data_IF_937992131914
#
_entry.id   IF_937992131914
#
_cell.length_a   1.000
_cell.length_b   1.000
_cell.length_c   1.000
_cell.angle_alpha   90.00
_cell.angle_beta   90.00
_cell.angle_gamma   90.00
#
_symmetry.space_group_name_H-M   'P 1'
#
loop_
_entity.id
_entity.type
_entity.pdbx_description
1 polymer ?
#
# COMPACT_ATOMS: atom_id res chain seq x y z
N UNK A 1 0.66 -2.40 -17.52
CA UNK A 1 0.67 -3.03 -15.99
C UNK A 1 1.56 -4.15 -15.47
N UNK A 2 2.06 -4.47 -14.33
CA UNK A 2 2.44 -5.98 -14.21
C UNK A 2 1.80 -6.38 -13.11
N UNK A 3 2.02 -7.62 -12.68
CA UNK A 3 0.67 -8.23 -12.07
C UNK A 3 1.92 -8.68 -11.25
N UNK A 4 1.65 -8.79 -9.57
CA UNK A 4 1.99 -9.14 -8.81
C UNK A 4 0.94 -10.39 -7.41
N UNK A 5 1.62 -10.86 -6.50
CA UNK A 5 1.30 -11.30 -5.59
C UNK A 5 2.21 -12.04 -4.34
N UNK A 6 1.75 -12.49 -3.70
CA UNK A 6 2.98 -13.01 -2.39
C UNK A 6 3.14 -14.41 -3.11
N UNK A 7 4.18 -14.73 -2.60
CA UNK A 7 4.89 -16.34 -2.97
C UNK A 7 4.76 -16.88 -1.69
N UNK A 8 3.60 -18.36 -1.72
CA UNK A 8 3.34 -19.20 -0.66
C UNK A 8 4.52 -20.16 -0.66
N UNK A 9 5.01 -21.05 -1.97
CA UNK A 9 6.16 -21.51 -1.82
C UNK A 9 7.61 -20.65 -1.36
N UNK A 10 8.13 -21.92 -0.49
CA UNK A 10 9.56 -21.61 0.28
C UNK A 10 10.81 -21.13 -1.40
N UNK A 11 11.60 -19.85 -0.64
CA UNK A 11 12.97 -19.99 -1.80
C UNK A 11 13.82 -19.44 -0.82
N UNK A 12 15.08 -20.25 -1.40
CA UNK A 12 16.20 -19.89 -0.42
C UNK A 12 17.29 -19.03 -1.22
N UNK A 13 17.03 -18.71 -2.50
CA UNK A 13 17.91 -18.22 -3.68
C UNK A 13 17.35 -16.94 -4.11
N UNK A 14 17.91 -16.19 -4.74
CA UNK A 14 17.20 -15.14 -5.65
C UNK A 14 16.77 -15.39 -6.67
N UNK A 15 17.69 -16.85 -7.13
CA UNK A 15 17.60 -17.54 -8.73
C UNK A 15 15.68 -18.09 -8.54
N UNK A 16 15.94 -18.72 -7.22
CA UNK A 16 14.48 -19.34 -6.93
C UNK A 16 13.45 -19.36 -6.70
N UNK A 17 13.36 -17.48 -6.70
CA UNK A 17 12.41 -16.25 -5.92
C UNK A 17 12.33 -15.79 -7.64
N UNK A 18 12.98 -15.91 -8.73
CA UNK A 18 12.74 -15.06 -9.64
C UNK A 18 11.93 -16.03 -10.19
N UNK A 19 12.52 -17.50 -10.68
CA UNK A 19 11.81 -18.70 -11.02
C UNK A 19 10.36 -19.10 -10.81
N UNK A 20 10.14 -19.16 -9.47
CA UNK A 20 8.85 -19.20 -8.28
C UNK A 20 7.79 -17.68 -9.33
N UNK A 21 8.08 -16.91 -9.30
CA UNK A 21 7.52 -15.91 -9.77
C UNK A 21 6.96 -15.75 -11.40
N UNK A 22 8.24 -16.57 -12.21
CA UNK A 22 7.43 -16.80 -13.65
C UNK A 22 7.01 -17.53 -13.67
N UNK A 23 7.26 -18.72 -13.07
CA UNK A 23 6.17 -20.23 -13.15
C UNK A 23 4.62 -19.64 -12.69
N UNK A 24 4.33 -18.33 -11.69
CA UNK A 24 3.32 -17.89 -11.33
C UNK A 24 2.59 -16.54 -12.83
N UNK A 25 3.98 -16.30 -13.35
CA UNK A 25 3.32 -15.08 -14.74
C UNK A 25 3.49 -13.90 -13.93
N UNK A 26 3.92 -13.84 -12.85
CA UNK A 26 4.21 -12.49 -12.02
C UNK A 26 5.56 -11.43 -13.00
N UNK A 27 4.96 -10.26 -13.30
CA UNK A 27 5.92 -8.96 -13.45
C UNK A 27 6.23 -8.48 -12.53
N UNK A 28 5.83 -8.58 -11.24
CA UNK A 28 6.04 -7.84 -9.70
C UNK A 28 6.00 -8.66 -8.92
N UNK A 29 6.42 -8.15 -7.42
CA UNK A 29 6.51 -9.36 -6.29
C UNK A 29 6.61 -7.98 -5.75
N UNK A 30 6.24 -8.37 -4.43
CA UNK A 30 6.46 -8.13 -2.75
C UNK A 30 7.97 -8.17 -2.55
N UNK A 31 8.46 -7.43 -1.19
CA UNK A 31 10.03 -7.64 -1.02
C UNK A 31 10.22 -8.94 -0.53
N UNK A 32 11.48 -9.50 -1.28
CA UNK A 32 11.74 -11.48 -0.67
C UNK A 32 12.39 -10.95 0.52
N UNK A 33 12.69 -10.16 1.01
CA UNK A 33 13.85 -10.34 1.87
C UNK A 33 13.38 -9.12 3.55
N UNK A 34 13.56 -9.48 4.58
CA UNK A 34 13.00 -8.67 5.85
C UNK A 34 14.58 -7.60 6.31
N UNK A 35 14.20 -6.51 6.87
CA UNK A 35 14.40 -5.13 6.85
C UNK A 35 15.96 -5.02 7.66
N UNK A 36 16.30 -6.48 8.49
CA UNK A 36 17.83 -6.53 9.21
C UNK A 36 18.20 -7.62 8.22
N UNK A 37 17.85 -7.76 7.00
CA UNK A 37 18.92 -8.48 5.92
C UNK A 37 19.71 -7.90 5.46
N UNK A 38 21.09 -9.01 5.72
CA UNK A 38 22.16 -8.40 5.28
C UNK A 38 22.30 -7.62 3.81
N UNK A 39 23.24 -6.61 3.30
CA UNK A 39 23.12 -5.80 2.30
C UNK A 39 23.86 -6.83 0.98
N UNK A 40 24.22 -7.63 1.30
CA UNK A 40 24.85 -8.56 0.64
C UNK A 40 23.25 -9.48 -0.37
N UNK A 41 22.90 -9.73 0.92
CA UNK A 41 21.63 -10.32 0.24
C UNK A 41 20.69 -9.34 -0.55
N UNK A 42 20.49 -8.23 0.41
CA UNK A 42 19.32 -7.20 -0.43
C UNK A 42 19.59 -6.76 -1.80
N UNK A 43 21.16 -6.71 -1.92
CA UNK A 43 22.02 -6.18 -3.57
C UNK A 43 21.50 -7.91 -4.34
N UNK A 44 21.54 -9.24 -3.86
CA UNK A 44 21.38 -9.77 -4.81
C UNK A 44 20.14 -10.36 -5.44
N UNK A 45 18.78 -10.03 -4.46
CA UNK A 45 18.02 -9.71 -4.92
C UNK A 45 17.17 -8.55 -5.61
N UNK A 46 17.76 -7.66 -5.50
CA UNK A 46 17.59 -6.65 -6.51
C UNK A 46 18.64 -6.67 -7.95
N UNK A 47 19.55 -7.55 -7.99
CA UNK A 47 20.33 -7.40 -8.97
C UNK A 47 19.23 -8.66 -9.65
N UNK A 48 19.02 -9.92 -9.18
CA UNK A 48 17.82 -10.88 -9.79
C UNK A 48 16.75 -10.35 -9.94
N UNK A 49 16.17 -9.39 -9.49
CA UNK A 49 15.00 -9.05 -10.04
C UNK A 49 15.28 -7.61 -11.06
N UNK A 50 16.40 -7.28 -11.18
CA UNK A 50 16.79 -6.02 -12.37
C UNK A 50 16.77 -6.72 -13.59
N UNK A 51 17.76 -7.97 -13.65
CA UNK A 51 18.60 -9.25 -14.20
C UNK A 51 17.00 -9.68 -14.86
N UNK A 52 16.01 -9.98 -14.21
CA UNK A 52 14.71 -10.82 -14.50
C UNK A 52 13.86 -9.58 -15.48
N UNK A 53 13.98 -8.22 -15.26
CA UNK A 53 12.57 -7.51 -15.54
C UNK A 53 11.88 -7.69 -14.20
N UNK A 54 12.03 -8.06 -13.36
CA UNK A 54 10.97 -8.06 -12.33
C UNK A 54 11.14 -7.21 -11.25
N UNK A 55 9.71 -6.23 -11.33
CA UNK A 55 9.28 -4.82 -10.37
C UNK A 55 9.47 -5.28 -9.18
N UNK A 56 9.95 -4.80 -7.69
CA UNK A 56 10.15 -5.05 -6.34
C UNK A 56 8.85 -3.90 -6.08
N UNK A 57 7.23 -4.31 -6.04
CA UNK A 57 6.44 -3.29 -6.19
C UNK A 57 6.81 -2.82 -4.73
N UNK A 58 6.90 -3.67 -3.81
CA UNK A 58 6.49 -2.77 -2.57
C UNK A 58 7.30 -3.31 -1.03
N UNK A 59 7.24 -2.50 0.30
CA UNK A 59 8.15 -3.11 1.49
C UNK A 59 6.68 -3.08 2.11
N UNK A 60 6.79 -3.75 2.67
CA UNK A 60 5.37 -3.59 4.02
C UNK A 60 5.74 -3.40 5.28
N UNK A 61 5.28 -2.37 5.93
CA UNK A 61 6.03 -2.37 7.48
C UNK A 61 4.64 -2.12 8.17
N UNK A 62 3.64 -2.67 7.92
CA UNK A 62 2.47 -2.73 8.55
C UNK A 62 2.40 -2.88 10.56
N UNK A 63 2.16 -2.16 10.90
CA UNK A 63 2.62 -1.57 12.05
C UNK A 63 1.60 -0.42 12.75
N UNK A 64 1.27 -0.11 13.30
CA UNK A 64 0.63 1.06 14.29
C UNK A 64 1.52 1.81 14.62
N UNK A 65 2.09 3.25 14.10
CA UNK A 65 3.08 4.27 14.57
C UNK A 65 1.84 5.58 15.14
N UNK A 66 0.71 5.42 15.42
CA UNK A 66 -0.08 6.05 15.97
C UNK A 66 -0.74 5.47 17.22
N UNK A 67 -0.20 4.45 17.66
CA UNK A 67 -0.80 3.06 18.99
C UNK A 67 -0.53 4.13 20.16
N UNK A 68 -1.69 4.53 21.13
CA UNK A 68 -1.30 5.05 21.77
C UNK A 68 -0.49 4.35 22.91
N UNK A 69 -0.22 3.50 23.23
CA UNK A 69 0.69 2.54 23.62
C UNK A 69 2.47 3.58 23.61
N UNK A 70 3.22 3.74 23.73
CA UNK A 70 4.57 4.74 23.18
C UNK A 70 5.60 3.88 22.94
N UNK A 71 5.65 2.13 24.07
CA UNK A 71 6.28 1.09 23.08
C UNK A 71 6.03 0.70 21.78
N UNK A 72 4.73 0.67 21.52
CA UNK A 72 4.58 0.09 20.57
C UNK A 72 4.42 1.13 19.16
N UNK A 73 3.77 2.64 20.20
CA UNK A 73 4.37 3.37 18.90
C UNK A 73 5.62 3.52 18.47
N UNK A 74 6.63 3.79 19.16
CA UNK A 74 8.13 3.47 18.96
C UNK A 74 9.03 2.30 18.11
N UNK A 75 8.59 1.46 18.26
CA UNK A 75 8.64 0.07 17.51
C UNK A 75 8.41 0.35 16.10
N UNK A 76 6.81 0.88 16.20
CA UNK A 76 6.49 1.00 14.69
C UNK A 76 7.09 1.91 13.84
N UNK A 77 7.71 3.23 14.62
CA UNK A 77 7.93 4.42 13.80
C UNK A 77 9.28 3.92 13.42
N UNK A 78 9.80 3.35 14.53
CA UNK A 78 11.42 2.30 14.06
C UNK A 78 11.60 1.49 12.89
N UNK A 79 10.17 0.36 12.68
CA UNK A 79 10.02 -0.79 11.68
C UNK A 79 9.67 0.29 10.39
N UNK A 80 8.98 1.41 10.61
CA UNK A 80 8.96 2.14 8.85
C UNK A 80 9.65 2.97 8.98
N UNK A 81 10.79 3.35 9.74
CA UNK A 81 12.20 3.77 8.88
C UNK A 81 12.77 2.72 8.64
N UNK A 82 13.18 1.53 9.17
CA UNK A 82 13.94 0.26 8.31
C UNK A 82 13.08 0.32 7.33
N UNK A 83 11.80 -0.40 7.04
CA UNK A 83 11.74 -1.08 5.79
C UNK A 83 11.28 0.33 5.03
N UNK A 84 11.24 1.69 5.23
CA UNK A 84 11.36 2.60 3.95
C UNK A 84 13.07 2.63 3.49
N UNK A 85 13.82 2.36 4.64
CA UNK A 85 15.20 2.23 3.79
C UNK A 85 15.50 0.57 3.05
N UNK A 86 14.44 0.06 3.66
CA UNK A 86 15.12 -1.62 2.93
C UNK A 86 14.29 -1.37 1.37
N UNK A 87 13.24 -0.64 1.32
CA UNK A 87 12.61 0.18 0.37
C UNK A 87 13.76 0.69 -0.95
N UNK A 88 14.41 1.70 -0.32
CA UNK A 88 15.41 2.28 -1.06
C UNK A 88 16.59 1.27 -1.82
N UNK A 89 16.84 0.90 -0.55
CA UNK A 89 18.16 0.01 -0.99
C UNK A 89 17.68 -1.60 -1.89
N UNK A 90 16.79 -2.22 -1.70
CA UNK A 90 16.22 -2.95 -2.82
C UNK A 90 15.82 -2.74 -4.52
N UNK A 91 15.09 -1.34 -4.10
CA UNK A 91 14.85 -0.58 -5.27
C UNK A 91 13.22 -1.11 -5.20
N UNK A 92 12.92 -1.03 -4.36
CA UNK A 92 11.18 -0.86 -4.59
C UNK A 92 10.67 0.39 -4.86
N UNK A 93 9.24 -0.01 -5.01
CA UNK A 93 8.66 1.26 -5.97
C UNK A 93 8.33 2.12 -4.56
N UNK A 94 8.09 1.58 -3.53
CA UNK A 94 7.33 2.24 -2.41
C UNK A 94 7.58 1.29 -0.63
N UNK A 95 7.66 1.96 0.17
CA UNK A 95 7.39 1.61 1.76
C UNK A 95 5.89 1.75 1.89
N UNK A 96 5.29 0.41 2.26
CA UNK A 96 3.33 0.65 2.62
C UNK A 96 3.30 0.47 3.66
N UNK A 97 2.32 1.15 4.13
CA UNK A 97 1.72 1.05 5.68
C UNK A 97 0.46 1.90 5.74
N UNK A 98 -0.67 1.32 6.39
CA UNK A 98 -1.76 1.96 6.82
C UNK A 98 -1.50 3.21 7.91
N UNK A 99 -1.88 4.14 8.08
CA UNK A 99 -1.66 5.34 9.37
C UNK A 99 -1.92 4.80 10.47
N UNK A 100 -2.57 3.72 11.03
CA UNK A 100 -2.30 3.06 12.03
C UNK A 100 -3.83 3.99 12.60
N UNK A 101 -4.21 2.89 13.90
CA UNK A 101 -4.79 3.42 15.03
C UNK A 101 -5.01 3.81 16.21
N UNK A 102 -5.73 4.66 16.78
CA UNK A 102 -5.83 5.50 17.93
C UNK A 102 -6.22 4.34 19.06
N UNK A 103 -6.76 3.09 18.24
CA UNK A 103 -7.41 1.86 18.99
C UNK A 103 -6.10 1.10 19.62
N UNK A 104 -6.73 -0.29 20.26
CA UNK A 104 -5.93 -1.06 20.24
C UNK A 104 -5.69 -1.91 19.44
N UNK A 105 -6.38 -2.25 18.71
CA UNK A 105 -6.40 -2.91 17.25
C UNK A 105 -5.86 -1.93 16.03
N UNK A 106 -4.50 -2.14 15.82
CA UNK A 106 -3.96 -1.60 15.03
C UNK A 106 -4.48 -1.14 14.09
N UNK A 107 -5.18 -1.73 13.08
CA UNK A 107 -5.80 -2.15 12.04
C UNK A 107 -7.55 -1.79 12.02
N UNK A 108 -7.93 -1.86 13.11
CA UNK A 108 -9.12 -1.52 13.67
C UNK A 108 -9.60 -0.11 13.72
N UNK A 109 -11.01 -0.22 13.73
CA UNK A 109 -11.60 1.29 13.76
C UNK A 109 -11.66 2.09 15.17
N UNK A 110 -11.80 3.08 15.38
CA UNK A 110 -11.66 3.95 16.85
C UNK A 110 -12.45 5.52 16.42
N UNK A 111 -13.30 5.93 17.12
CA UNK A 111 -13.34 7.04 17.16
C UNK A 111 -12.54 8.40 17.26
N UNK A 112 -11.32 8.32 17.67
CA UNK A 112 -10.14 9.15 17.22
C UNK A 112 -9.81 9.44 15.81
N UNK A 113 -10.08 8.32 14.89
CA UNK A 113 -9.38 8.15 13.72
C UNK A 113 -9.26 8.83 12.80
N UNK A 114 -10.78 9.63 12.94
CA UNK A 114 -10.64 10.63 11.87
C UNK A 114 -10.99 12.19 12.35
N UNK A 115 -10.23 12.50 13.43
CA UNK A 115 -10.20 13.76 13.86
C UNK A 115 -9.40 14.51 13.49
N UNK A 116 -9.38 15.68 13.25
CA UNK A 116 -8.23 17.01 13.05
C UNK A 116 -7.12 16.52 13.93
N UNK A 117 -7.13 16.27 15.23
CA UNK A 117 -5.87 16.16 15.95
C UNK A 117 -5.07 14.88 15.62
N UNK A 118 -5.71 13.72 15.00
CA UNK A 118 -5.25 12.29 14.22
C UNK A 118 -4.61 12.87 12.81
N UNK A 119 -5.47 13.70 12.11
CA UNK A 119 -4.98 14.19 10.87
C UNK A 119 -3.37 14.62 11.51
N UNK A 120 -3.22 15.99 12.05
CA UNK A 120 -1.89 16.37 12.32
C UNK A 120 -0.78 15.21 12.89
N UNK A 121 -1.22 14.35 13.35
CA UNK A 121 -0.24 13.20 13.88
C UNK A 121 0.29 12.60 12.73
N UNK A 122 -1.05 12.05 11.86
CA UNK A 122 -0.61 11.43 10.74
C UNK A 122 0.80 12.22 10.06
N UNK A 123 0.24 13.57 9.76
CA UNK A 123 1.55 14.49 8.67
C UNK A 123 2.70 14.62 9.77
N UNK A 124 2.61 14.45 10.80
CA UNK A 124 4.04 14.44 11.68
C UNK A 124 4.45 13.17 11.43
N UNK A 125 3.72 12.33 11.73
CA UNK A 125 4.84 11.08 12.03
C UNK A 125 5.50 10.78 10.42
N UNK A 126 4.59 11.05 9.75
CA UNK A 126 4.82 10.80 7.73
C UNK A 126 6.01 11.34 7.55
N UNK A 127 6.10 12.54 8.26
CA UNK A 127 7.26 13.75 8.13
C UNK A 127 8.89 13.09 8.65
N UNK A 128 8.66 12.24 9.40
CA UNK A 128 9.35 11.78 11.09
C UNK A 128 10.10 10.78 10.20
N UNK A 129 9.05 10.24 9.26
CA UNK A 129 9.87 8.70 9.30
C UNK A 129 10.32 9.59 7.19
N UNK A 130 10.10 10.19 6.75
CA UNK A 130 10.27 10.45 5.65
C UNK A 130 11.63 10.78 5.65
N UNK A 131 11.58 12.43 6.64
CA UNK A 131 13.12 12.95 7.17
C UNK A 131 14.05 12.68 7.77
N UNK A 132 13.74 11.39 8.35
CA UNK A 132 15.01 10.08 8.93
C UNK A 132 15.27 9.51 7.56
N UNK A 133 15.17 9.21 6.97
CA UNK A 133 15.28 8.11 5.75
C UNK A 133 16.10 8.77 4.71
N UNK A 134 15.19 10.08 3.99
CA UNK A 134 15.16 10.68 3.00
C UNK A 134 15.70 10.11 1.70
N UNK A 135 14.90 9.27 1.34
CA UNK A 135 14.56 8.50 0.52
C UNK A 135 14.70 9.22 -1.14
N UNK A 136 15.49 8.38 -2.00
CA UNK A 136 15.35 9.40 -3.36
C UNK A 136 14.67 8.29 -4.46
N UNK A 137 14.47 7.29 -4.48
CA UNK A 137 13.81 6.45 -5.48
C UNK A 137 12.74 5.83 -4.84
N UNK A 138 12.41 5.45 -3.71
CA UNK A 138 11.21 4.82 -3.30
C UNK A 138 10.72 5.82 -2.49
N UNK A 139 9.12 5.64 -1.92
CA UNK A 139 8.43 6.23 -1.59
C UNK A 139 7.92 5.89 -0.26
N UNK A 140 7.56 6.13 0.79
CA UNK A 140 6.68 5.84 1.91
C UNK A 140 5.41 6.47 1.58
N UNK A 141 4.17 5.40 1.46
CA UNK A 141 3.52 5.01 0.40
C UNK A 141 2.05 4.90 1.75
N UNK A 142 0.99 5.85 1.79
CA UNK A 142 -0.21 5.15 2.80
C UNK A 142 -1.19 4.51 2.18
N UNK A 143 -1.60 3.52 2.42
CA UNK A 143 -3.20 2.73 2.09
C UNK A 143 -4.21 3.12 2.24
N UNK A 144 -5.24 3.39 1.38
CA UNK A 144 -6.70 4.18 1.81
C UNK A 144 -6.60 3.16 2.59
N UNK A 145 -7.97 3.40 3.41
CA UNK A 145 -8.60 2.74 4.62
C UNK A 145 -10.05 3.49 4.44
N UNK A 146 -11.08 2.08 5.16
CA UNK A 146 -12.26 2.76 5.46
C UNK A 146 -12.98 3.06 6.85
N UNK A 147 -12.00 3.17 7.49
CA UNK A 147 -12.33 3.90 8.88
C UNK A 147 -11.42 4.91 9.58
N UNK A 148 -9.96 5.41 8.98
CA UNK A 148 -8.96 6.03 9.56
C UNK A 148 -8.58 6.50 8.07
N UNK A 149 -7.90 7.75 8.01
CA UNK A 149 -7.37 8.31 7.11
C UNK A 149 -5.94 7.87 6.36
N UNK A 150 -5.95 7.62 5.24
CA UNK A 150 -6.66 8.38 3.86
C UNK A 150 -8.11 7.22 3.78
N UNK A 151 -9.42 8.19 3.84
CA UNK A 151 -10.56 7.30 3.66
C UNK A 151 -11.44 7.97 2.79
N UNK A 152 -10.80 8.72 1.87
CA UNK A 152 -11.20 9.72 0.47
C UNK A 152 -10.56 9.88 -0.18
N UNK A 153 -10.74 10.32 -1.46
CA UNK A 153 -9.71 11.42 -2.14
C UNK A 153 -9.41 12.53 -1.94
N UNK A 154 -10.05 13.10 -1.36
CA UNK A 154 -10.32 14.67 -0.32
C UNK A 154 -9.36 14.29 0.92
N UNK A 155 -9.49 13.98 1.60
CA UNK A 155 -8.45 13.49 2.92
C UNK A 155 -7.16 13.28 2.50
N UNK A 156 -7.07 12.15 1.58
CA UNK A 156 -5.62 11.98 0.68
C UNK A 156 -4.65 12.86 0.33
N UNK A 157 -5.76 13.87 -1.03
CA UNK A 157 -5.10 15.08 -1.27
C UNK A 157 -4.79 16.07 0.34
N UNK A 158 -5.75 16.45 1.14
CA UNK A 158 -5.40 16.86 2.38
C UNK A 158 -3.70 16.51 3.21
N UNK A 159 -3.96 15.17 3.04
CA UNK A 159 -2.87 14.35 3.61
C UNK A 159 -1.29 14.69 2.42
N UNK A 160 -1.35 15.18 1.14
CA UNK A 160 -0.02 14.49 0.56
C UNK A 160 -0.10 16.19 0.47
N UNK A 161 -0.96 17.45 0.40
CA UNK A 161 -0.56 18.90 0.71
C UNK A 161 0.13 19.14 2.05
N UNK A 162 -0.73 18.26 3.12
CA UNK A 162 -0.08 18.56 4.63
C UNK A 162 1.90 17.86 4.72
N UNK A 163 2.03 16.64 4.56
CA UNK A 163 2.97 16.55 4.58
C UNK A 163 3.87 16.61 3.74
N UNK A 164 3.58 17.61 2.69
CA UNK A 164 4.90 18.17 1.32
C UNK A 164 6.11 17.79 1.69
N UNK A 165 5.93 16.01 0.99
CA UNK A 165 7.80 15.93 1.18
C UNK A 165 7.59 15.01 -0.02
N UNK A 166 8.38 14.85 -1.10
CA UNK A 166 8.56 14.22 -2.36
C UNK A 166 9.01 12.95 -2.49
N UNK A 167 9.40 11.90 -1.01
CA UNK A 167 9.10 10.86 -0.28
C UNK A 167 7.82 10.24 -0.39
N UNK A 168 6.45 11.17 -0.14
CA UNK A 168 5.20 10.74 0.31
C UNK A 168 4.33 9.99 -1.26
N UNK A 169 4.01 9.18 -1.41
CA UNK A 169 3.15 8.63 -2.02
C UNK A 169 1.66 7.56 -1.87
N UNK A 170 0.88 7.58 -2.76
CA UNK A 170 -0.33 7.23 -2.82
C UNK A 170 0.10 5.15 -2.97
N UNK A 171 -0.65 4.35 -1.77
CA UNK A 171 -0.93 3.09 -2.23
C UNK A 171 -2.45 2.80 -2.15
N UNK A 172 -3.13 2.73 -3.15
CA UNK A 172 -4.36 2.30 -3.59
C UNK A 172 -4.91 1.27 -3.88
N UNK A 173 -5.93 0.97 -2.43
CA UNK A 173 -6.62 0.02 -2.38
C UNK A 173 -8.27 0.39 -2.55
N UNK A 174 -8.47 0.32 -3.79
CA UNK A 174 -10.22 0.70 -3.73
C UNK A 174 -11.10 0.23 -2.95
N UNK A 175 -10.87 -1.13 -2.67
CA UNK A 175 -12.39 -1.89 -2.32
C UNK A 175 -12.29 -1.38 -0.56
N UNK A 176 -10.80 -0.99 0.19
CA UNK A 176 -10.99 -0.35 1.23
C UNK A 176 -11.63 1.18 1.43
N UNK A 177 -12.01 1.70 -0.05
CA UNK A 177 -12.81 3.19 -0.21
C UNK A 177 -14.70 2.65 -0.26
N UNK A 178 -14.53 1.45 -0.84
CA UNK A 178 -16.34 0.75 -0.39
C UNK A 178 -16.56 0.52 0.54
N UNK A 179 -17.36 1.55 1.51
CA UNK A 179 -17.90 1.96 2.85
C UNK A 179 -19.06 2.12 2.65
N UNK A 180 -20.16 1.99 2.00
CA UNK A 180 -21.54 2.04 1.53
C UNK A 180 -22.34 1.55 0.38
N UNK A 181 -23.42 0.93 0.41
CA UNK A 181 -23.80 0.95 -0.74
C UNK A 181 -24.01 1.65 -2.14
N UNK A 182 -24.01 3.40 -1.94
CA UNK A 182 -23.72 4.51 -2.63
C UNK A 182 -22.35 4.35 -3.42
N UNK A 183 -21.16 3.98 -2.94
CA UNK A 183 -20.13 3.24 -3.21
C UNK A 183 -19.67 1.96 -3.48
N UNK A 184 -20.83 1.19 -2.96
CA UNK A 184 -20.48 -0.41 -3.92
C UNK A 184 -21.25 0.00 -5.63
N UNK A 185 -22.31 0.40 -5.55
CA UNK A 185 -22.97 0.52 -7.06
C UNK A 185 -22.60 1.13 -7.70
N UNK A 186 -21.55 2.44 -7.52
CA UNK A 186 -20.89 3.61 -8.54
C UNK A 186 -19.26 3.35 -7.97
N UNK A 187 -18.97 1.94 -8.22
CA UNK A 187 -17.78 2.25 -7.42
C UNK A 187 -16.49 2.21 -8.73
N UNK A 188 -17.16 2.40 -10.38
CA UNK A 188 -16.34 2.38 -11.37
C UNK A 188 -15.85 4.23 -11.45
N UNK A 189 -17.32 4.92 -11.02
CA UNK A 189 -16.89 6.29 -10.83
C UNK A 189 -15.87 6.57 -10.00
N UNK A 190 -16.19 5.90 -8.70
CA UNK A 190 -15.03 6.06 -7.45
C UNK A 190 -13.32 5.74 -8.05
N UNK A 191 -13.48 4.90 -8.86
CA UNK A 191 -11.78 4.16 -9.33
C UNK A 191 -11.50 5.27 -10.22
N UNK A 192 -12.36 5.76 -11.15
CA UNK A 192 -12.13 6.91 -12.53
C UNK A 192 -11.81 8.17 -11.17
N UNK A 193 -12.19 8.81 -10.54
CA UNK A 193 -12.21 9.88 -9.27
C UNK A 193 -10.79 9.78 -8.67
N UNK A 194 -10.52 8.47 -8.04
CA UNK A 194 -9.53 8.72 -7.36
C UNK A 194 -7.89 8.07 -8.67
N UNK A 195 -8.29 8.07 -9.77
CA UNK A 195 -6.91 7.84 -10.50
C UNK A 195 -6.85 8.77 -11.19
N UNK A 196 -7.66 10.06 -11.49
CA UNK A 196 -7.47 10.84 -12.08
C UNK A 196 -6.75 11.86 -11.25
N UNK A 197 -7.48 11.79 -9.48
CA UNK A 197 -6.85 12.96 -8.90
C UNK A 197 -5.59 12.39 -8.29
N UNK A 198 -5.19 11.38 -8.15
CA UNK A 198 -3.76 10.62 -7.03
C UNK A 198 -3.17 9.69 -8.17
N UNK A 199 -3.16 9.63 -8.74
CA UNK A 199 -2.82 9.14 -9.97
C UNK A 199 -1.44 9.19 -10.27
N UNK A 200 -1.06 10.40 -10.00
CA UNK A 200 0.41 10.53 -10.24
C UNK A 200 1.08 10.46 -9.21
N UNK A 201 1.12 10.51 -7.99
CA UNK A 201 1.26 10.07 -6.93
C UNK A 201 1.12 7.98 -6.47
N UNK A 202 0.19 7.61 -7.26
CA UNK A 202 0.67 6.12 -7.27
C UNK A 202 1.88 5.43 -7.69
N UNK A 203 1.81 4.80 -6.25
CA UNK A 203 3.09 3.24 -6.86
C UNK A 203 3.01 2.50 -6.69
N UNK A 204 2.38 1.86 -6.38
CA UNK A 204 1.68 0.43 -5.59
C UNK A 204 -0.46 0.20 -5.86
N UNK A 205 -0.83 -0.98 -6.18
CA UNK A 205 -2.20 -0.97 -6.25
C UNK A 205 -2.69 -2.31 -5.65
N UNK A 206 -3.41 -2.43 -4.50
CA UNK A 206 -3.93 -3.77 -4.27
C UNK A 206 -4.95 -3.95 -4.86
N UNK A 207 -5.52 -5.03 -5.52
CA UNK A 207 -6.46 -6.00 -6.24
C UNK A 207 -7.04 -6.79 -5.45
N UNK A 208 -8.51 -6.22 -4.49
CA UNK A 208 -9.17 -7.13 -4.09
C UNK A 208 -10.59 -7.34 -4.95
N UNK A 209 -11.53 -8.19 -4.47
CA UNK A 209 -12.94 -7.50 -4.82
C UNK A 209 -14.08 -7.40 -3.79
N UNK A 210 -14.86 -7.29 -4.09
CA UNK A 210 -16.00 -6.50 -2.92
C UNK A 210 -17.54 -7.16 -3.21
N UNK A 211 -18.32 -7.63 -2.10
CA UNK A 211 -19.27 -8.28 -2.14
C UNK A 211 -20.31 -7.45 -0.87
N UNK A 212 -21.47 -7.13 -1.70
CA UNK A 212 -22.89 -6.32 -0.74
C UNK A 212 -23.54 -7.83 -0.66
N UNK A 213 -23.35 -8.48 0.79
CA UNK A 213 -24.35 -9.22 1.37
C UNK A 213 -25.85 -8.75 1.37
N UNK A 214 -27.07 -9.74 1.05
CA UNK A 214 -28.22 -9.64 0.88
C UNK A 214 -28.82 -9.94 2.53
N UNK A 215 -28.46 -9.02 3.21
CA UNK A 215 -29.15 -9.26 4.56
C UNK A 215 -28.74 -7.55 5.63
N UNK A 216 -29.72 -7.37 6.48
CA UNK A 216 -29.35 -6.64 7.30
C UNK A 216 -28.93 -6.59 8.45
N UNK A 217 -28.04 -5.49 8.88
CA UNK A 217 -27.39 -4.25 8.40
C UNK A 217 -27.01 -4.19 7.23
N UNK A 218 -25.89 -3.15 6.74
CA UNK A 218 -25.25 -3.44 5.43
C UNK A 218 -23.68 -4.16 5.69
N UNK A 219 -23.82 -5.29 4.66
CA UNK A 219 -22.32 -5.94 5.21
C UNK A 219 -21.81 -6.04 4.04
N UNK A 220 -20.69 -5.43 3.78
CA UNK A 220 -19.15 -5.16 2.99
C UNK A 220 -18.10 -6.09 2.93
N UNK A 221 -17.87 -7.21 2.21
CA UNK A 221 -17.19 -8.18 2.76
C UNK A 221 -16.27 -8.60 1.48
N UNK A 222 -14.86 -8.25 1.56
CA UNK A 222 -14.05 -8.51 0.86
C UNK A 222 -14.06 -9.98 -0.06
N UNK A 223 -14.03 -10.24 -1.15
CA UNK A 223 -14.55 -11.24 -2.16
C UNK A 223 -13.23 -11.43 -2.62
N UNK A 224 -12.87 -12.56 -3.19
CA UNK A 224 -11.63 -12.93 -4.39
C UNK A 224 -11.72 -12.41 -5.87
N UNK A 225 -10.75 -11.72 -6.22
CA UNK A 225 -11.05 -10.83 -7.38
C UNK A 225 -11.63 -11.76 -8.54
N UNK A 226 -12.65 -10.95 -8.78
CA UNK A 226 -13.59 -11.38 -10.04
C UNK A 226 -14.44 -12.40 -9.86
N UNK A 227 -15.20 -12.58 -8.36
CA UNK A 227 -16.10 -13.05 -7.68
C UNK A 227 -17.04 -11.82 -7.42
N UNK A 228 -17.04 -10.99 -6.99
CA UNK A 228 -17.81 -9.34 -6.21
C UNK A 228 -18.20 -8.51 -7.44
N UNK A 229 -18.87 -7.68 -7.15
CA UNK A 229 -19.18 -6.03 -7.62
C UNK A 229 -18.21 -5.58 -7.86
N UNK A 230 -16.76 -5.50 -7.56
CA UNK A 230 -16.00 -4.64 -8.08
C UNK A 230 -15.94 -4.28 -9.41
N UNK A 231 -15.52 -3.02 -10.57
CA UNK A 231 -15.36 -2.47 -11.61
C UNK A 231 -14.06 -2.97 -11.86
N UNK A 232 -13.71 -3.97 -11.97
CA UNK A 232 -11.94 -4.43 -12.72
C UNK A 232 -11.57 -4.24 -13.85
N UNK A 233 -12.83 -4.17 -14.54
CA UNK A 233 -12.46 -3.93 -16.28
C UNK A 233 -12.12 -2.25 -16.06
N UNK A 234 -12.68 -1.20 -15.07
CA UNK A 234 -12.32 0.27 -15.23
C UNK A 234 -11.00 0.13 -14.52
N UNK A 235 -11.24 -0.80 -13.35
CA UNK A 235 -9.98 -0.26 -12.48
C UNK A 235 -8.63 -0.71 -13.48
N UNK A 236 -8.79 -1.48 -14.41
CA UNK A 236 -7.28 -2.50 -15.01
C UNK A 236 -7.35 -1.22 -16.17
N UNK A 237 -8.49 -0.66 -16.81
CA UNK A 237 -8.08 0.01 -17.67
C UNK A 237 -7.64 1.57 -17.40
N UNK A 238 -8.02 2.25 -16.55
CA UNK A 238 -7.53 3.58 -15.81
C UNK A 238 -6.23 3.15 -15.37
N UNK A 239 -6.08 2.26 -14.47
CA UNK A 239 -4.64 1.86 -13.86
C UNK A 239 -3.73 2.10 -15.67
N UNK A 240 -4.34 1.36 -16.79
CA UNK A 240 -2.99 1.02 -17.41
C UNK A 240 -3.12 2.20 -18.18
N UNK A 241 -3.89 3.04 -18.33
CA UNK A 241 -3.89 4.61 -19.22
C UNK A 241 -2.50 5.28 -18.42
N UNK A 242 -2.67 5.54 -16.88
CA UNK A 242 -1.57 6.44 -16.11
C UNK A 242 -0.68 6.27 -16.15
N UNK A 243 0.01 4.70 -16.27
CA UNK A 243 1.24 4.16 -16.40
C UNK A 243 0.98 2.52 -16.51
N UNK A 244 1.33 1.82 -17.63
CA UNK A 244 1.43 1.35 -18.35
C UNK A 244 2.90 -0.10 -17.53
N UNK A 245 3.32 0.59 -16.20
CA UNK A 245 4.46 -0.06 -15.47
C UNK A 245 4.02 -0.37 -14.36
N UNK A 246 2.94 0.29 -13.70
CA UNK A 246 2.78 0.34 -12.40
C UNK A 246 2.41 -1.29 -12.16
N UNK A 247 2.46 -1.47 -10.98
CA UNK A 247 2.29 -2.57 -10.45
C UNK A 247 0.71 -2.66 -9.72
N UNK A 248 0.53 -3.90 -9.79
CA UNK A 248 -0.71 -4.50 -9.07
C UNK A 248 -0.45 -5.73 -8.47
N UNK A 249 -0.74 -6.07 -7.07
CA UNK A 249 -0.44 -6.82 -6.41
C UNK A 249 -1.60 -7.61 -5.49
#
# INVERSE_FOLDING_TARGET
MRLGAPLFQPYDAPAAWVAALRAKGYGAAYCPVKADADLAVIAAYRQAAQAAGIVIAEVGAWSNPLSPDPVVRAAALDKCKASLLLAERIGARCCVNITGSRGEKWDGPHPADLTEETFAMIVATTREIIDAVQPRTAVYALETMPWMYPDSVESYQRLLKAIDRPGCGVHFDPVNLINSPQRYFRNGDLIRECVAILGPQMRSVHVKDIQLAHRLTVHLDEARPGTGGLDLHTLLRELNRLDPSLQIG
#
